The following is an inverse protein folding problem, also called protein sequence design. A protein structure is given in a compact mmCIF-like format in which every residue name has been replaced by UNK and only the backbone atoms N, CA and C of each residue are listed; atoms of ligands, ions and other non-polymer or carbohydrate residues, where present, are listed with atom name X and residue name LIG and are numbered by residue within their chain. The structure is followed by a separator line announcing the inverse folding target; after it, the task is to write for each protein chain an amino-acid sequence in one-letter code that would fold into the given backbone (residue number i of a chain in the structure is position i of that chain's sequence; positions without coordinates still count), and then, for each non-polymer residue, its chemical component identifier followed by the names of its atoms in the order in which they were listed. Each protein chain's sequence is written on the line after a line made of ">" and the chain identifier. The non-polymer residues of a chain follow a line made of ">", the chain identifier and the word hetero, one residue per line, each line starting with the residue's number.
data_IF_356990949571
#
_entry.id   IF_356990949571
#
_cell.length_a   1.000
_cell.length_b   1.000
_cell.length_c   1.000
_cell.angle_alpha   90.00
_cell.angle_beta   90.00
_cell.angle_gamma   90.00
#
_symmetry.space_group_name_H-M   'P 1'
#
loop_
_entity.id
_entity.type
_entity.pdbx_description
1 polymer ?
#
# COMPACT_ATOMS: atom_id res chain seq x y z
N UNK A 1 -1.46 -27.35 -11.03
CA UNK A 1 -1.40 -26.18 -10.24
C UNK A 1 0.04 -25.82 -10.08
N UNK A 2 0.11 -24.76 -11.18
CA UNK A 2 1.90 -24.15 -11.78
C UNK A 2 1.76 -22.78 -10.68
N UNK A 3 2.82 -23.13 -9.32
CA UNK A 3 2.84 -22.41 -8.60
C UNK A 3 4.33 -21.09 -9.26
N UNK A 4 4.24 -20.44 -9.37
CA UNK A 4 5.41 -19.45 -9.91
C UNK A 4 6.55 -19.48 -9.03
N UNK A 5 7.57 -20.01 -9.24
CA UNK A 5 9.16 -19.92 -8.71
C UNK A 5 8.71 -18.38 -8.18
N UNK A 6 9.21 -18.16 -6.77
CA UNK A 6 9.67 -17.19 -5.84
C UNK A 6 11.04 -16.95 -5.47
N UNK A 7 11.80 -16.44 -6.08
CA UNK A 7 13.54 -16.22 -5.77
C UNK A 7 13.61 -15.24 -4.75
N UNK A 8 12.84 -14.12 -4.38
CA UNK A 8 12.97 -13.07 -3.84
C UNK A 8 11.88 -11.95 -3.72
N UNK A 9 11.65 -11.75 -2.43
CA UNK A 9 10.44 -10.94 -1.79
C UNK A 9 10.83 -9.94 -1.95
N UNK A 10 9.93 -8.34 -1.91
CA UNK A 10 9.89 -7.13 -1.31
C UNK A 10 9.08 -6.85 -0.17
N UNK A 11 8.75 -6.36 0.81
CA UNK A 11 7.73 -6.07 1.51
C UNK A 11 7.99 -4.17 1.82
N UNK A 12 6.95 -3.81 1.93
CA UNK A 12 6.71 -2.58 1.53
C UNK A 12 5.43 -2.05 2.83
N UNK A 13 5.95 -1.80 4.04
CA UNK A 13 5.55 -1.00 4.97
C UNK A 13 4.46 0.52 4.62
N UNK A 14 3.12 0.55 4.77
CA UNK A 14 2.67 1.85 4.81
C UNK A 14 2.33 2.06 5.97
N UNK A 15 1.88 3.38 6.34
CA UNK A 15 1.49 4.23 7.60
C UNK A 15 0.76 5.81 7.26
N UNK A 16 -0.74 5.45 7.32
CA UNK A 16 -1.41 6.40 7.05
C UNK A 16 -0.75 7.81 8.53
N UNK A 17 -0.06 8.77 8.15
CA UNK A 17 -0.26 9.32 8.91
C UNK A 17 -1.11 10.24 9.57
N UNK A 18 -1.15 10.71 11.00
CA UNK A 18 -2.50 11.51 11.73
C UNK A 18 -3.68 11.24 11.53
N UNK A 19 -4.17 9.41 11.22
CA UNK A 19 -5.24 9.25 10.55
C UNK A 19 -6.23 9.54 12.43
N UNK A 20 -5.65 9.65 13.66
CA UNK A 20 -6.48 9.74 15.21
C UNK A 20 -6.97 11.29 14.76
N UNK A 21 -6.00 12.20 14.30
CA UNK A 21 -6.21 13.60 14.14
C UNK A 21 -7.31 14.33 13.10
N UNK A 22 -7.52 13.12 12.32
CA UNK A 22 -8.30 13.24 11.41
C UNK A 22 -9.42 13.06 11.43
N UNK A 23 -9.79 11.82 12.59
CA UNK A 23 -11.56 11.37 13.17
C UNK A 23 -11.52 12.31 14.43
N UNK A 24 -10.49 12.75 14.67
CA UNK A 24 -10.69 13.82 16.15
C UNK A 24 -11.26 15.13 15.62
N UNK A 25 -10.63 15.47 14.40
CA UNK A 25 -11.21 17.06 14.00
C UNK A 25 -12.52 16.74 12.95
N UNK A 26 -11.95 15.82 12.26
CA UNK A 26 -13.20 16.17 10.69
C UNK A 26 -14.12 14.65 11.58
N UNK A 27 -14.00 13.95 11.99
CA UNK A 27 -15.26 12.94 12.60
C UNK A 27 -14.57 11.16 11.60
N UNK A 28 -15.26 10.22 12.40
CA UNK A 28 -14.53 8.80 11.43
C UNK A 28 -14.88 8.65 9.89
N UNK A 29 -15.76 9.07 9.41
CA UNK A 29 -15.81 9.45 7.78
C UNK A 29 -15.15 10.05 6.97
N UNK A 30 -14.33 10.38 7.38
CA UNK A 30 -12.88 11.32 7.01
C UNK A 30 -11.94 10.48 7.15
N UNK A 31 -11.98 10.39 8.25
CA UNK A 31 -10.60 8.87 8.58
C UNK A 31 -10.82 7.97 7.49
N UNK A 32 -12.03 7.61 7.29
CA UNK A 32 -12.32 6.85 6.04
C UNK A 32 -12.12 6.99 4.70
N UNK A 33 -12.24 8.27 4.36
CA UNK A 33 -12.34 8.85 3.38
C UNK A 33 -10.49 9.06 2.83
N UNK A 34 -9.81 9.07 3.83
CA UNK A 34 -8.37 9.16 3.95
C UNK A 34 -7.40 7.65 3.43
N UNK A 35 -8.12 6.98 4.31
CA UNK A 35 -7.99 5.45 4.26
C UNK A 35 -8.83 5.08 3.19
N UNK A 36 -9.43 5.43 2.30
CA UNK A 36 -9.90 4.87 0.94
C UNK A 36 -8.87 5.36 -0.27
N UNK A 37 -8.89 6.78 0.04
CA UNK A 37 -7.89 7.46 -0.87
C UNK A 37 -6.35 6.50 -1.06
N UNK A 38 -5.82 6.33 0.33
CA UNK A 38 -4.37 5.67 0.38
C UNK A 38 -4.63 4.28 -0.30
N UNK A 39 -5.82 3.46 0.29
CA UNK A 39 -6.29 2.00 -0.80
C UNK A 39 -6.39 2.24 -2.20
N UNK A 40 -6.61 3.23 -2.62
CA UNK A 40 -6.92 3.66 -3.99
C UNK A 40 -5.40 3.94 -4.91
N UNK A 41 -5.00 4.58 -4.07
CA UNK A 41 -3.63 4.56 -4.36
C UNK A 41 -2.68 3.54 -4.99
N UNK A 42 -2.69 3.06 -3.65
CA UNK A 42 -2.05 1.66 -3.65
C UNK A 42 -2.44 0.17 -4.58
N UNK A 43 -3.54 0.35 -4.70
CA UNK A 43 -4.48 -0.69 -5.65
C UNK A 43 -3.90 -0.38 -7.19
N UNK A 44 -3.77 0.82 -7.26
CA UNK A 44 -3.53 1.55 -8.57
C UNK A 44 -2.17 0.72 -9.09
N UNK A 45 -1.43 0.86 -7.88
CA UNK A 45 0.18 0.25 -8.61
C UNK A 45 0.29 -1.12 -7.95
N UNK A 46 -0.93 -1.59 -7.73
CA UNK A 46 -0.94 -3.39 -7.32
C UNK A 46 -1.32 -4.11 -8.72
N UNK A 47 -0.75 -5.77 -9.01
CA UNK A 47 -1.54 -6.22 -9.87
C UNK A 47 -1.75 -7.86 -8.89
N UNK A 48 -2.49 -8.79 -9.68
CA UNK A 48 -2.62 -10.08 -8.97
C UNK A 48 -1.72 -11.15 -8.96
N UNK A 49 -0.73 -10.61 -9.44
CA UNK A 49 0.23 -11.94 -10.00
C UNK A 49 1.58 -11.95 -8.85
N UNK A 50 2.16 -9.97 -8.98
CA UNK A 50 3.27 -10.35 -8.13
C UNK A 50 3.19 -9.00 -7.52
N UNK A 51 2.45 -8.28 -7.44
CA UNK A 51 2.19 -7.12 -6.83
C UNK A 51 1.13 -7.14 -5.84
N UNK A 52 0.86 -7.55 -4.48
CA UNK A 52 -0.40 -7.51 -3.94
C UNK A 52 -0.12 -6.78 -2.56
N UNK A 53 -1.48 -5.86 -2.31
CA UNK A 53 -1.37 -4.67 -1.25
C UNK A 53 -3.00 -5.48 -0.19
N UNK A 54 -2.29 -5.67 0.85
CA UNK A 54 -3.31 -5.63 1.91
C UNK A 54 -3.51 -4.21 3.15
N UNK A 55 -4.80 -4.32 3.84
CA UNK A 55 -4.95 -3.85 4.61
C UNK A 55 -4.12 -4.35 6.14
N UNK A 56 -3.28 -4.59 6.68
CA UNK A 56 -2.52 -4.79 8.09
C UNK A 56 -3.48 -4.73 9.17
N UNK A 57 -3.77 -2.92 9.46
CA UNK A 57 -4.01 -2.41 10.47
C UNK A 57 -5.03 -1.23 10.76
N UNK A 58 -5.33 -0.56 11.54
CA UNK A 58 -6.47 0.53 11.46
C UNK A 58 -6.09 1.45 10.09
N UNK A 59 -4.74 2.01 10.22
CA UNK A 59 -3.61 2.89 9.20
C UNK A 59 -3.13 2.40 8.27
N UNK A 60 -2.45 1.02 8.76
CA UNK A 60 -1.03 -0.30 8.36
C UNK A 60 -1.53 -0.97 7.14
N UNK A 61 -1.14 -0.26 5.92
CA UNK A 61 -0.77 -1.07 4.79
C UNK A 61 0.34 -1.66 4.38
N UNK A 62 0.22 -2.60 3.86
CA UNK A 62 1.73 -3.52 3.38
C UNK A 62 1.53 -4.30 1.62
N UNK A 63 2.50 -4.06 1.06
CA UNK A 63 2.42 -4.53 -0.18
C UNK A 63 3.56 -5.34 -0.31
N UNK A 64 2.88 -6.55 -0.95
CA UNK A 64 4.49 -7.59 -0.90
C UNK A 64 4.15 -7.88 -2.67
N UNK A 65 5.87 -7.93 -3.19
CA UNK A 65 5.96 -7.53 -4.00
C UNK A 65 7.09 -8.91 -4.28
N UNK A 66 6.20 -9.96 -4.98
CA UNK A 66 7.26 -11.37 -5.59
C UNK A 66 8.18 -10.99 -6.59
N UNK A 67 9.35 -11.53 -6.92
CA UNK A 67 10.04 -11.57 -7.93
C UNK A 67 10.57 -10.00 -8.22
N UNK A 68 10.84 -9.03 -7.31
CA UNK A 68 10.74 -7.58 -7.54
C UNK A 68 11.66 -7.03 -9.15
N UNK A 69 11.81 -6.31 -9.81
CA UNK A 69 12.76 -6.02 -10.82
C UNK A 69 13.77 -5.00 -9.97
N UNK A 70 14.87 -4.84 -10.23
CA UNK A 70 15.84 -3.83 -9.89
C UNK A 70 15.12 -2.15 -9.57
N UNK A 71 15.26 -1.91 -8.41
CA UNK A 71 14.72 -0.41 -8.13
C UNK A 71 12.86 -0.47 -8.29
N UNK A 72 12.39 -0.99 -8.55
CA UNK A 72 11.30 -1.34 -8.56
C UNK A 72 10.15 -0.55 -7.28
N UNK A 73 10.73 -1.52 -6.26
CA UNK A 73 9.91 -0.87 -5.12
C UNK A 73 10.42 0.62 -4.53
N UNK A 74 11.64 1.14 -4.70
CA UNK A 74 11.57 2.66 -4.99
C UNK A 74 10.80 3.93 -5.71
N UNK A 75 10.57 3.60 -6.89
CA UNK A 75 9.83 3.15 -7.79
C UNK A 75 8.12 3.35 -7.44
N UNK A 76 7.89 2.55 -6.98
CA UNK A 76 6.17 2.81 -6.24
C UNK A 76 6.53 3.42 -5.17
N UNK A 77 7.06 3.51 -3.96
CA UNK A 77 7.43 4.22 -3.06
C UNK A 77 7.30 5.78 -3.14
N UNK A 78 8.21 5.91 -4.73
CA UNK A 78 8.32 7.36 -5.08
C UNK A 78 6.86 8.31 -5.71
N UNK A 79 6.33 7.52 -6.66
CA UNK A 79 4.66 7.37 -6.87
C UNK A 79 4.01 7.60 -5.93
N UNK A 80 3.43 6.48 -5.25
CA UNK A 80 2.68 6.59 -4.12
C UNK A 80 2.77 8.15 -3.40
N UNK A 81 3.88 8.41 -3.30
CA UNK A 81 4.34 10.08 -2.36
C UNK A 81 3.81 10.90 -3.08
N UNK A 82 3.90 11.05 -4.27
CA UNK A 82 3.66 12.15 -5.57
C UNK A 82 2.16 11.95 -5.76
N UNK A 83 1.45 10.98 -5.40
CA UNK A 83 -0.43 10.74 -5.52
C UNK A 83 -1.14 11.49 -4.42
N UNK A 84 -0.45 11.20 -2.84
CA UNK A 84 -0.83 11.76 -2.11
C UNK A 84 -0.27 13.03 -1.27
#
# INVERSE_FOLDING_TARGET
>A
MYYPNVDNITVIFWDLNNLKIINDTYGHEYGDKALSALASVLYAHSDEQCRRVYRFGGDEFVMIIDNPHDGEADRIISAVKDEL
#
